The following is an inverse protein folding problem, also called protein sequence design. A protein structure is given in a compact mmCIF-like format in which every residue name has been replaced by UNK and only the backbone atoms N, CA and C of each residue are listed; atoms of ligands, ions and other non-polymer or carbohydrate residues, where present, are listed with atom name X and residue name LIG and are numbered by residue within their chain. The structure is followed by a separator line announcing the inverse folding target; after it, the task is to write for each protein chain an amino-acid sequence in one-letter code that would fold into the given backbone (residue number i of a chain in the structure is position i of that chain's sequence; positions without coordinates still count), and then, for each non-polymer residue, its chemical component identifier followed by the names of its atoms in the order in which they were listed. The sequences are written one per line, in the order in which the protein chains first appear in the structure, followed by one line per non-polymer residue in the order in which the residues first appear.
data_IF_818330068000
#
_entry.id   IF_818330068000
#
_cell.length_a   1.000
_cell.length_b   1.000
_cell.length_c   1.000
_cell.angle_alpha   90.00
_cell.angle_beta   90.00
_cell.angle_gamma   90.00
#
_symmetry.space_group_name_H-M   'P 1'
#
loop_
_entity.id
_entity.type
_entity.pdbx_description
1 polymer ?
#
# COMPACT_ATOMS: atom_id res chain seq x y z
N UNK A 1 -1.19 -21.50 -30.41
CA UNK A 1 -2.55 -22.60 -29.92
C UNK A 1 -2.35 -23.72 -31.32
N UNK A 2 -2.79 -24.62 -30.64
CA UNK A 2 -2.59 -25.74 -31.95
C UNK A 2 -3.92 -26.78 -31.18
N UNK A 3 -3.85 -27.09 -32.54
CA UNK A 3 -5.41 -28.37 -32.80
C UNK A 3 -6.72 -27.42 -33.24
N UNK A 4 -8.07 -28.38 -33.62
CA UNK A 4 -9.21 -27.47 -33.86
C UNK A 4 -10.01 -27.80 -33.25
N UNK A 5 -11.05 -26.63 -32.89
CA UNK A 5 -12.44 -26.71 -31.81
C UNK A 5 -13.26 -27.97 -32.00
N UNK A 6 -13.22 -28.83 -31.36
CA UNK A 6 -14.37 -29.90 -31.68
C UNK A 6 -16.03 -29.56 -30.90
N UNK A 7 -16.08 -28.48 -30.38
CA UNK A 7 -17.16 -28.12 -30.01
C UNK A 7 -17.18 -26.91 -29.66
N UNK A 8 -17.91 -25.83 -29.76
CA UNK A 8 -18.61 -24.66 -29.95
C UNK A 8 -18.36 -23.65 -28.13
N UNK A 9 -17.87 -22.76 -28.35
CA UNK A 9 -17.70 -22.23 -26.51
C UNK A 9 -17.25 -20.79 -26.64
N UNK A 10 -16.78 -20.45 -25.69
CA UNK A 10 -15.89 -19.22 -25.55
C UNK A 10 -14.52 -18.96 -24.75
N UNK A 11 -13.82 -18.73 -25.33
CA UNK A 11 -12.31 -18.47 -25.06
C UNK A 11 -12.08 -17.51 -23.96
N UNK A 12 -11.80 -17.34 -22.93
CA UNK A 12 -11.91 -15.97 -22.13
C UNK A 12 -10.13 -16.18 -21.86
N UNK A 13 -9.61 -15.04 -22.55
CA UNK A 13 -8.24 -14.72 -22.01
C UNK A 13 -8.27 -13.18 -21.43
N UNK A 14 -7.58 -13.51 -20.23
CA UNK A 14 -6.98 -12.89 -19.40
C UNK A 14 -5.89 -11.73 -19.26
N UNK A 15 -5.67 -10.27 -19.60
CA UNK A 15 -4.59 -10.29 -19.21
C UNK A 15 -4.59 -9.04 -18.01
N UNK A 16 -3.92 -9.59 -17.07
CA UNK A 16 -4.27 -9.12 -15.51
C UNK A 16 -5.78 -9.58 -14.90
N UNK A 17 -6.20 -8.15 -15.01
CA UNK A 17 -7.42 -7.93 -14.50
C UNK A 17 -8.48 -7.76 -15.65
N UNK A 18 -8.02 -7.44 -16.81
CA UNK A 18 -8.87 -7.41 -18.09
C UNK A 18 -8.99 -8.57 -18.81
N UNK A 19 -10.38 -9.23 -18.87
CA UNK A 19 -11.60 -10.04 -19.16
C UNK A 19 -11.69 -10.23 -20.86
N UNK A 20 -10.90 -10.64 -22.02
CA UNK A 20 -11.21 -10.81 -23.19
C UNK A 20 -11.95 -12.29 -23.80
N UNK A 21 -13.28 -11.75 -23.36
CA UNK A 21 -13.80 -13.39 -24.13
C UNK A 21 -13.86 -13.11 -26.11
N UNK A 22 -13.38 -14.24 -26.84
CA UNK A 22 -13.66 -14.94 -27.77
C UNK A 22 -14.62 -15.78 -28.02
N UNK A 23 -15.39 -15.70 -29.24
CA UNK A 23 -16.41 -16.62 -29.59
C UNK A 23 -15.75 -17.90 -30.32
N UNK A 24 -15.93 -19.24 -29.99
CA UNK A 24 -15.28 -20.55 -30.81
C UNK A 24 -16.33 -21.62 -31.33
N UNK A 25 -16.48 -21.44 -32.09
CA UNK A 25 -17.36 -22.44 -32.95
C UNK A 25 -16.80 -23.94 -33.17
N UNK A 26 -17.46 -24.52 -33.22
CA UNK A 26 -17.08 -25.93 -33.78
C UNK A 26 -16.19 -26.32 -35.07
N UNK A 27 -15.25 -26.86 -35.28
CA UNK A 27 -14.34 -27.13 -36.56
C UNK A 27 -13.35 -25.82 -36.75
N UNK A 28 -12.84 -24.63 -36.20
CA UNK A 28 -12.68 -23.36 -35.63
C UNK A 28 -11.28 -23.86 -35.62
N UNK A 29 -10.20 -23.49 -36.77
CA UNK A 29 -8.85 -23.55 -36.51
C UNK A 29 -8.40 -22.81 -35.89
N UNK A 30 -7.32 -23.45 -34.97
CA UNK A 30 -6.36 -22.90 -34.10
C UNK A 30 -6.10 -20.92 -34.68
N UNK A 31 -5.53 -21.14 -35.97
CA UNK A 31 -5.27 -19.87 -36.53
C UNK A 31 -6.43 -18.87 -36.29
N UNK A 32 -7.41 -19.11 -36.70
CA UNK A 32 -8.82 -17.94 -37.00
C UNK A 32 -9.08 -17.71 -35.59
N UNK A 33 -9.02 -18.69 -34.41
CA UNK A 33 -9.61 -18.29 -32.84
C UNK A 33 -8.30 -17.49 -32.51
N UNK A 34 -7.12 -17.89 -32.83
CA UNK A 34 -6.26 -16.60 -32.53
C UNK A 34 -5.89 -15.44 -33.26
N UNK A 35 -6.35 -15.05 -34.66
CA UNK A 35 -6.44 -14.18 -35.17
C UNK A 35 -7.83 -13.31 -34.69
N UNK A 36 -9.13 -13.99 -34.67
CA UNK A 36 -9.66 -13.05 -33.72
C UNK A 36 -9.76 -12.40 -32.30
N UNK A 37 -8.70 -13.59 -31.65
CA UNK A 37 -8.34 -12.92 -30.46
C UNK A 37 -7.22 -11.81 -30.35
N UNK A 38 -6.37 -11.63 -31.48
CA UNK A 38 -5.25 -10.59 -31.66
C UNK A 38 -6.22 -9.30 -31.96
N UNK A 39 -7.56 -9.57 -33.04
CA UNK A 39 -8.70 -8.61 -33.24
C UNK A 39 -9.58 -7.66 -32.21
N UNK A 40 -9.25 -8.82 -31.20
CA UNK A 40 -10.57 -8.28 -29.91
C UNK A 40 -9.43 -7.55 -28.80
N UNK A 41 -8.48 -7.89 -28.83
CA UNK A 41 -7.15 -6.68 -27.86
C UNK A 41 -7.07 -5.94 -29.13
N UNK A 42 -7.05 -5.75 -30.10
CA UNK A 42 -6.59 -4.46 -30.83
C UNK A 42 -7.53 -3.19 -31.32
N UNK A 43 -9.15 -3.98 -31.08
CA UNK A 43 -10.46 -3.05 -31.02
C UNK A 43 -10.45 -2.56 -29.64
N UNK A 44 -9.91 -3.02 -28.74
CA UNK A 44 -10.17 -2.37 -27.16
C UNK A 44 -8.64 -1.60 -26.73
N UNK A 45 -8.93 -0.13 -27.21
CA UNK A 45 -8.04 0.63 -26.66
C UNK A 45 -7.30 0.76 -25.06
N UNK A 46 -8.58 0.58 -24.35
CA UNK A 46 -8.14 0.22 -22.72
C UNK A 46 -7.17 -0.46 -22.19
N UNK A 47 -7.38 -1.91 -22.99
CA UNK A 47 -6.06 -2.72 -22.58
C UNK A 47 -4.74 -2.70 -22.50
N UNK A 48 -4.10 -2.96 -21.24
CA UNK A 48 -2.25 -2.21 -21.04
C UNK A 48 -1.51 -3.03 -22.69
N UNK A 49 -1.96 -3.95 -23.70
CA UNK A 49 -1.52 -4.01 -24.08
C UNK A 49 -1.83 -4.16 -25.69
N UNK A 50 -1.33 -4.11 -26.88
CA UNK A 50 -1.33 -4.55 -28.19
C UNK A 50 -0.89 -6.53 -28.08
N UNK A 51 -1.74 -6.66 -29.64
CA UNK A 51 -1.59 -8.09 -30.00
C UNK A 51 -1.37 -8.05 -31.40
N UNK A 52 -0.05 -8.74 -31.69
CA UNK A 52 -0.45 -9.35 -32.83
C UNK A 52 -0.34 -10.69 -33.22
N UNK A 53 -1.08 -11.48 -34.85
CA UNK A 53 -0.97 -12.55 -35.01
C UNK A 53 -0.34 -12.95 -35.92
N UNK A 54 0.44 -14.49 -35.53
CA UNK A 54 1.66 -14.84 -37.11
C UNK A 54 1.23 -16.45 -36.92
N UNK A 55 1.00 -17.07 -37.36
CA UNK A 55 1.15 -18.76 -37.61
C UNK A 55 0.26 -19.11 -36.20
N UNK A 56 -0.75 -18.65 -36.00
CA UNK A 56 -1.26 -19.66 -35.04
C UNK A 56 -0.72 -18.84 -33.63
N UNK A 57 0.08 -18.03 -33.45
CA UNK A 57 0.62 -17.54 -32.14
C UNK A 57 0.19 -16.31 -32.34
N UNK A 58 -0.11 -15.66 -30.85
CA UNK A 58 -0.67 -14.13 -30.38
C UNK A 58 0.40 -13.95 -29.69
N UNK A 59 1.13 -12.90 -29.85
CA UNK A 59 2.30 -11.54 -29.17
C UNK A 59 1.73 -10.57 -28.37
N UNK A 60 1.33 -10.61 -27.04
CA UNK A 60 1.27 -9.45 -26.41
C UNK A 60 2.48 -8.65 -26.44
N UNK A 61 2.26 -7.49 -26.26
CA UNK A 61 3.19 -6.34 -26.33
C UNK A 61 2.41 -5.42 -25.24
N UNK A 62 3.21 -5.04 -23.99
CA UNK A 62 2.80 -4.01 -22.96
C UNK A 62 2.72 -2.71 -23.70
N UNK A 63 1.87 -1.30 -23.70
CA UNK A 63 1.77 -0.22 -24.01
C UNK A 63 2.82 0.25 -23.27
N UNK A 64 2.92 0.14 -21.88
CA UNK A 64 3.99 0.66 -21.02
C UNK A 64 5.24 -0.04 -20.95
N UNK A 65 6.39 1.47 -21.26
CA UNK A 65 7.88 0.43 -21.04
C UNK A 65 7.83 0.36 -19.64
N UNK A 66 8.95 -0.73 -19.12
CA UNK A 66 9.27 -0.76 -17.34
C UNK A 66 8.52 -1.82 -16.97
N UNK A 67 9.00 -2.49 -16.05
CA UNK A 67 8.38 -3.59 -14.82
C UNK A 67 7.18 -3.26 -14.98
N UNK A 68 6.65 -1.98 -15.06
CA UNK A 68 4.88 -2.27 -14.90
C UNK A 68 4.19 -3.04 -15.89
N UNK A 69 5.15 -3.13 -17.16
CA UNK A 69 4.07 -3.54 -18.28
C UNK A 69 4.73 -5.28 -17.81
N UNK A 70 5.12 -6.06 -16.70
CA UNK A 70 5.22 -7.40 -16.42
C UNK A 70 4.12 -7.79 -15.77
N UNK A 71 3.04 -8.71 -16.76
CA UNK A 71 1.74 -8.99 -16.21
C UNK A 71 1.36 -10.74 -16.31
N UNK A 72 0.25 -10.77 -15.14
CA UNK A 72 0.26 -11.91 -15.25
C UNK A 72 -0.62 -12.11 -16.87
N UNK A 73 -0.69 -13.06 -17.47
CA UNK A 73 -1.69 -13.43 -18.57
C UNK A 73 -2.39 -15.18 -18.36
N UNK A 74 -3.69 -15.27 -18.12
CA UNK A 74 -4.12 -16.37 -18.09
C UNK A 74 -5.65 -17.12 -18.99
N UNK A 75 -5.71 -17.98 -18.71
CA UNK A 75 -7.28 -18.51 -19.54
C UNK A 75 -7.92 -18.75 -18.60
N UNK A 76 -9.20 -18.65 -18.93
CA UNK A 76 -10.56 -19.27 -18.51
C UNK A 76 -10.43 -19.21 -16.36
N UNK A 77 -10.83 -17.99 -16.04
CA UNK A 77 -10.54 -17.51 -14.77
C UNK A 77 -11.47 -17.86 -13.88
N UNK A 78 -12.32 -18.33 -13.98
CA UNK A 78 -13.92 -18.36 -13.37
C UNK A 78 -14.65 -19.46 -13.68
N UNK A 79 -15.46 -20.03 -12.98
CA UNK A 79 -15.79 -21.28 -12.84
C UNK A 79 -17.02 -21.39 -14.18
N UNK A 80 -16.95 -22.22 -14.79
CA UNK A 80 -17.54 -22.20 -16.10
C UNK A 80 -17.27 -21.99 -17.13
N UNK A 81 -16.07 -21.14 -17.06
CA UNK A 81 -14.96 -21.12 -18.06
C UNK A 81 -14.20 -22.24 -18.39
N UNK A 82 -14.19 -22.72 -19.87
CA UNK A 82 -13.69 -24.18 -19.58
C UNK A 82 -12.99 -23.93 -21.35
N UNK A 83 -12.07 -24.46 -21.48
CA UNK A 83 -11.28 -24.43 -22.87
C UNK A 83 -11.82 -25.73 -23.40
N UNK A 84 -12.90 -24.86 -24.95
CA UNK A 84 -13.06 -26.07 -25.82
C UNK A 84 -12.57 -27.09 -26.22
N UNK A 85 -12.99 -28.36 -25.97
CA UNK A 85 -12.76 -29.57 -26.80
C UNK A 85 -11.76 -29.46 -27.86
N UNK A 86 -10.33 -30.31 -27.77
CA UNK A 86 -9.40 -30.14 -29.39
C UNK A 86 -8.47 -28.74 -28.86
N UNK A 87 -8.76 -27.84 -28.57
CA UNK A 87 -7.85 -27.16 -27.98
C UNK A 87 -6.47 -27.30 -27.40
N UNK A 88 -5.60 -26.88 -27.88
CA UNK A 88 -4.22 -26.96 -26.77
C UNK A 88 -3.90 -24.99 -26.95
N UNK A 89 -3.80 -25.01 -25.56
CA UNK A 89 -3.45 -23.35 -25.68
C UNK A 89 -2.03 -23.37 -24.58
N UNK A 90 -1.11 -22.42 -25.06
CA UNK A 90 0.30 -22.17 -24.05
C UNK A 90 0.01 -20.95 -23.93
N UNK A 91 0.40 -20.96 -22.57
CA UNK A 91 0.09 -18.61 -22.20
C UNK A 91 1.16 -18.81 -21.53
N UNK A 92 1.69 -17.62 -21.50
CA UNK A 92 3.34 -16.98 -21.09
C UNK A 92 2.67 -15.35 -20.42
N UNK A 93 3.15 -15.40 -19.22
CA UNK A 93 2.89 -13.99 -18.57
C UNK A 93 3.94 -12.65 -19.29
N UNK A 94 3.44 -11.84 -19.54
CA UNK A 94 4.28 -11.00 -20.14
C UNK A 94 5.73 -10.13 -18.75
N UNK A 95 7.06 -10.60 -19.55
CA UNK A 95 8.41 -10.89 -18.92
C UNK A 95 8.96 -9.48 -19.41
N UNK A 96 10.25 -9.28 -19.00
CA UNK A 96 11.07 -8.67 -19.41
C UNK A 96 11.30 -7.16 -19.79
N UNK A 97 9.77 -6.78 -19.08
CA UNK A 97 9.86 -5.44 -19.13
C UNK A 97 10.95 -4.63 -17.83
N UNK A 98 11.60 -3.89 -18.04
CA UNK A 98 12.97 -3.57 -17.46
C UNK A 98 13.04 -1.98 -17.35
N UNK A 99 13.88 -0.71 -16.87
CA UNK A 99 13.85 0.35 -17.00
C UNK A 99 12.86 1.05 -16.56
N UNK A 100 12.61 0.88 -15.27
CA UNK A 100 11.23 1.87 -15.10
C UNK A 100 11.61 3.57 -15.17
N UNK A 101 10.24 4.28 -15.48
CA UNK A 101 10.89 5.70 -15.36
C UNK A 101 11.00 6.28 -14.01
N UNK A 102 12.13 7.37 -14.74
CA UNK A 102 12.17 8.17 -13.60
C UNK A 102 11.07 9.02 -12.80
N UNK A 103 10.96 9.10 -11.49
CA UNK A 103 9.53 9.38 -10.63
C UNK A 103 10.10 11.37 -10.33
N UNK A 104 11.03 11.52 -10.63
CA UNK A 104 11.58 12.99 -10.24
C UNK A 104 10.46 13.95 -10.49
N UNK A 105 10.02 14.25 -12.09
CA UNK A 105 9.39 15.60 -12.48
C UNK A 105 8.27 15.14 -11.69
N UNK A 106 7.59 13.65 -11.23
CA UNK A 106 6.24 13.53 -10.33
C UNK A 106 6.92 14.42 -9.45
N UNK A 107 7.61 14.35 -8.62
CA UNK A 107 7.64 14.51 -7.13
C UNK A 107 7.70 15.86 -7.09
N UNK A 108 8.25 16.94 -7.97
CA UNK A 108 8.45 17.68 -8.00
C UNK A 108 6.69 18.25 -8.82
N UNK A 109 5.88 18.03 -9.54
CA UNK A 109 4.74 18.31 -9.98
C UNK A 109 3.87 17.96 -8.70
N UNK A 110 3.90 17.13 -7.94
CA UNK A 110 3.09 17.01 -6.40
C UNK A 110 3.60 18.18 -5.44
N UNK A 111 5.18 18.38 -5.89
CA UNK A 111 4.84 20.07 -4.55
C UNK A 111 4.33 19.63 -3.10
N UNK A 112 4.08 21.13 -2.95
CA UNK A 112 3.61 20.86 -1.55
C UNK A 112 1.83 20.54 -1.65
N UNK A 113 1.41 19.95 -2.40
CA UNK A 113 0.04 19.21 -1.64
C UNK A 113 0.13 18.13 -0.96
N UNK A 114 -0.59 18.32 0.11
CA UNK A 114 -0.69 17.59 0.99
C UNK A 114 -1.11 16.18 0.79
N UNK A 115 -0.74 15.38 -0.21
CA UNK A 115 -1.53 13.73 0.00
C UNK A 115 -0.92 12.40 1.14
N UNK A 116 -1.66 12.39 1.96
CA UNK A 116 -1.47 11.44 3.08
C UNK A 116 -1.65 9.66 2.43
N UNK A 117 -1.77 9.70 1.21
CA UNK A 117 -1.73 8.20 0.73
C UNK A 117 -1.31 8.12 -0.55
N UNK A 118 0.10 7.43 -1.27
CA UNK A 118 0.62 7.53 -2.29
C UNK A 118 0.74 6.00 -3.06
N UNK A 119 0.15 5.95 -3.97
CA UNK A 119 0.11 4.77 -4.34
C UNK A 119 1.64 4.95 -5.53
N UNK A 120 2.64 3.40 -5.18
CA UNK A 120 3.80 3.45 -6.70
C UNK A 120 3.74 2.29 -7.11
N UNK A 121 3.96 2.96 -8.61
CA UNK A 121 3.55 1.22 -9.51
C UNK A 121 4.94 0.53 -9.47
N UNK A 122 6.37 1.63 -9.15
CA UNK A 122 7.74 1.96 -9.85
C UNK A 122 8.77 1.44 -7.63
N UNK A 123 9.08 -0.38 -7.81
CA UNK A 123 9.67 -0.60 -6.76
C UNK A 123 11.12 -1.06 -7.27
N UNK A 124 12.06 -0.35 -8.17
CA UNK A 124 13.24 -0.54 -7.92
C UNK A 124 14.02 0.62 -7.21
N UNK A 125 15.49 0.10 -7.18
CA UNK A 125 15.80 1.15 -5.75
C UNK A 125 16.12 2.42 -6.42
N UNK A 126 16.24 2.91 -7.32
CA UNK A 126 16.39 3.99 -7.35
C UNK A 126 14.98 5.16 -7.40
N UNK A 127 13.80 4.93 -7.70
CA UNK A 127 12.65 5.45 -7.47
C UNK A 127 12.34 5.33 -6.01
N UNK A 128 12.16 3.88 -5.37
CA UNK A 128 12.09 4.23 -4.09
C UNK A 128 13.33 4.84 -3.24
N UNK A 129 14.24 5.04 -3.56
CA UNK A 129 14.98 5.90 -2.78
C UNK A 129 14.93 7.51 -3.27
N UNK A 130 14.76 7.82 -4.22
CA UNK A 130 13.89 9.54 -4.76
C UNK A 130 12.56 9.63 -3.66
N UNK A 131 11.70 8.33 -3.50
CA UNK A 131 10.10 8.35 -2.59
C UNK A 131 10.66 8.46 -1.69
N UNK A 132 11.79 7.86 -0.96
CA UNK A 132 12.41 7.93 0.64
C UNK A 132 12.71 9.47 0.99
N UNK A 133 13.39 10.09 0.19
CA UNK A 133 13.89 11.10 0.27
C UNK A 133 12.81 12.17 0.44
N UNK A 134 11.44 12.03 -0.30
CA UNK A 134 11.01 13.08 -0.71
C UNK A 134 10.25 12.77 0.43
N UNK A 135 9.76 11.60 0.84
CA UNK A 135 8.73 11.02 2.33
C UNK A 135 9.10 11.72 3.53
N UNK A 136 10.56 11.68 3.77
CA UNK A 136 11.22 12.18 4.59
C UNK A 136 11.28 13.54 5.07
N UNK A 137 11.17 14.19 4.09
CA UNK A 137 11.17 15.84 3.79
C UNK A 137 10.30 15.93 3.88
N UNK A 138 9.06 15.60 3.38
CA UNK A 138 7.64 15.74 3.79
C UNK A 138 6.94 15.57 5.36
N UNK A 139 7.74 14.86 6.26
CA UNK A 139 7.33 14.73 7.21
C UNK A 139 8.66 15.45 8.75
N UNK A 140 9.28 16.58 7.50
CA UNK A 140 10.27 17.92 8.78
C UNK A 140 9.00 18.08 9.23
N UNK A 141 9.62 19.07 10.23
CA UNK A 141 8.61 19.89 10.99
C UNK A 141 8.36 20.96 9.73
N UNK A 142 9.09 21.52 8.87
CA UNK A 142 9.03 22.34 8.04
C UNK A 142 7.72 22.46 7.12
N UNK A 143 7.77 21.17 6.35
CA UNK A 143 7.11 20.95 5.65
C UNK A 143 5.82 20.09 6.15
N UNK A 144 5.63 19.62 7.06
CA UNK A 144 4.48 19.00 8.06
C UNK A 144 3.17 18.58 7.15
N UNK A 145 3.93 17.78 5.88
CA UNK A 145 2.26 17.19 4.78
C UNK A 145 2.94 15.57 4.35
N UNK A 146 2.55 15.18 6.40
CA UNK A 146 2.86 13.59 6.03
C UNK A 146 2.46 12.94 5.00
N UNK A 147 2.93 12.05 4.46
CA UNK A 147 2.30 10.99 3.65
C UNK A 147 2.84 9.56 3.72
N UNK A 148 2.26 8.43 3.42
CA UNK A 148 2.59 7.11 3.45
C UNK A 148 3.07 6.53 1.50
N UNK A 149 3.64 6.00 1.35
CA UNK A 149 4.06 5.03 0.07
C UNK A 149 3.17 3.91 0.27
N UNK A 150 2.65 3.32 -0.69
CA UNK A 150 2.39 1.97 -1.20
C UNK A 150 2.88 1.46 -2.52
N UNK A 151 3.11 0.30 -1.64
CA UNK A 151 3.46 -0.25 -3.60
C UNK A 151 3.26 -1.86 -3.30
N UNK A 152 3.82 -2.89 -4.48
CA UNK A 152 3.48 -4.16 -4.68
C UNK A 152 4.80 -4.80 -5.01
N UNK A 153 4.84 -6.01 -4.61
CA UNK A 153 6.09 -6.89 -5.18
C UNK A 153 5.86 -8.69 -5.49
N UNK A 154 5.80 -8.67 -6.94
CA UNK A 154 5.67 -9.92 -7.53
C UNK A 154 7.10 -11.02 -7.29
N UNK A 155 7.40 -11.90 -7.29
CA UNK A 155 8.50 -12.97 -7.00
C UNK A 155 8.47 -14.08 -6.09
N UNK A 156 9.25 -15.12 -6.31
CA UNK A 156 9.01 -15.96 -5.51
C UNK A 156 10.15 -15.31 -3.67
N UNK A 157 9.51 -16.07 -2.57
CA UNK A 157 10.04 -15.93 -1.56
C UNK A 157 11.22 -15.69 -1.15
N UNK A 158 12.27 -16.16 -1.88
CA UNK A 158 13.48 -15.73 -2.28
C UNK A 158 14.00 -14.13 -2.70
N UNK A 159 13.49 -13.95 -4.17
CA UNK A 159 13.50 -13.07 -4.53
C UNK A 159 12.82 -11.45 -3.28
N UNK A 160 11.93 -11.85 -3.24
CA UNK A 160 10.68 -11.01 -1.90
C UNK A 160 11.73 -10.83 -0.54
N UNK A 161 12.08 -11.56 -0.04
CA UNK A 161 13.00 -11.58 1.02
C UNK A 161 14.55 -10.83 0.49
N UNK A 162 15.11 -10.73 -0.15
CA UNK A 162 16.50 -9.89 -0.88
C UNK A 162 15.77 -8.76 -0.90
N UNK A 163 14.91 -8.38 -1.94
CA UNK A 163 14.25 -6.87 -1.42
C UNK A 163 13.62 -6.08 -0.05
N UNK A 164 13.05 -7.29 0.90
CA UNK A 164 12.52 -6.27 2.16
C UNK A 164 13.98 -6.11 2.54
N UNK A 165 15.10 -7.26 2.49
CA UNK A 165 16.68 -7.24 3.37
C UNK A 165 17.30 -5.55 2.78
N UNK A 166 17.28 -5.29 1.26
CA UNK A 166 17.62 -3.95 1.39
C UNK A 166 16.65 -2.91 1.29
N UNK A 167 15.90 -3.03 2.08
CA UNK A 167 14.84 -1.56 2.34
C UNK A 167 14.56 -1.33 3.75
N UNK A 168 14.65 -0.44 4.55
CA UNK A 168 14.46 -0.32 5.72
C UNK A 168 13.82 1.20 5.60
N UNK A 169 12.60 1.47 5.35
CA UNK A 169 11.75 3.09 6.08
C UNK A 169 10.51 3.16 6.35
N UNK A 170 10.23 3.87 7.86
CA UNK A 170 9.09 4.27 8.45
C UNK A 170 7.60 4.67 7.22
N UNK A 171 7.95 5.14 6.25
CA UNK A 171 7.11 5.64 5.39
C UNK A 171 6.94 4.87 4.02
N UNK A 172 7.01 3.61 3.99
CA UNK A 172 6.73 2.64 2.35
C UNK A 172 6.43 1.64 3.28
N UNK A 173 5.29 0.85 2.43
CA UNK A 173 4.83 -0.33 2.52
C UNK A 173 4.40 -0.84 1.40
N UNK A 174 5.07 -2.47 0.74
CA UNK A 174 5.22 -2.70 -0.13
C UNK A 174 4.25 -4.30 0.14
N UNK A 175 2.86 -4.74 -0.28
CA UNK A 175 2.51 -5.71 -0.49
C UNK A 175 2.89 -6.78 -1.05
N UNK A 176 3.11 -8.24 -0.96
CA UNK A 176 3.24 -9.36 -1.41
C UNK A 176 2.32 -9.04 -2.84
N UNK A 177 2.61 -9.81 -3.74
CA UNK A 177 2.21 -10.15 -4.84
C UNK A 177 1.61 -11.67 -5.54
N UNK A 178 2.77 -12.72 -4.68
CA UNK A 178 2.51 -13.85 -5.19
C UNK A 178 1.25 -14.34 -5.21
N UNK A 179 0.99 -15.33 -6.30
CA UNK A 179 -0.09 -15.92 -6.68
C UNK A 179 -1.19 -15.11 -6.77
N UNK A 180 -1.19 -13.37 -7.13
CA UNK A 180 -2.04 -12.75 -7.65
C UNK A 180 -1.84 -12.90 -8.87
N UNK A 181 -3.40 -12.69 -9.70
CA UNK A 181 -3.56 -12.71 -10.92
C UNK A 181 -3.59 -11.07 -11.64
N UNK A 182 -3.43 -9.80 -10.72
CA UNK A 182 -3.71 -8.81 -10.95
C UNK A 182 -2.06 -8.00 -11.47
N UNK A 183 -1.87 -7.19 -12.58
CA UNK A 183 -0.97 -6.39 -12.55
C UNK A 183 -0.23 -5.39 -10.67
N UNK A 184 1.22 -5.89 -10.59
CA UNK A 184 1.50 -5.10 -9.97
C UNK A 184 1.27 -3.45 -9.20
N UNK A 185 0.71 -2.79 -10.43
CA UNK A 185 0.48 -1.16 -10.39
C UNK A 185 -1.23 -1.36 -9.91
N UNK A 186 -1.85 -2.33 -10.07
CA UNK A 186 -3.01 -2.37 -9.32
C UNK A 186 -3.09 -3.07 -8.50
N UNK A 187 -2.16 -4.04 -7.96
CA UNK A 187 -2.37 -4.59 -6.22
C UNK A 187 -2.24 -3.39 -5.09
N UNK A 188 -1.15 -2.42 -5.68
CA UNK A 188 -0.56 -1.72 -4.72
C UNK A 188 -1.50 -0.30 -4.92
N UNK A 189 -2.37 0.20 -5.92
CA UNK A 189 -3.61 1.21 -6.04
C UNK A 189 -4.53 0.67 -4.69
N UNK A 190 -4.98 -0.94 -5.45
CA UNK A 190 -5.64 -1.44 -4.75
C UNK A 190 -5.45 -1.51 -2.86
N UNK A 191 -4.17 -2.09 -2.69
CA UNK A 191 -3.83 -1.49 -1.18
C UNK A 191 -3.88 -0.50 -0.73
N UNK A 192 -3.33 0.51 -1.40
CA UNK A 192 -3.51 2.25 -0.91
C UNK A 192 -4.66 2.38 -0.53
N UNK A 193 -5.77 1.81 -1.91
CA UNK A 193 -6.91 2.41 -1.24
C UNK A 193 -7.93 1.85 -0.46
N UNK A 194 -7.68 0.66 -0.42
CA UNK A 194 -8.38 -0.17 0.90
C UNK A 194 -7.87 0.88 2.47
N UNK A 195 -6.41 0.86 2.18
CA UNK A 195 -5.82 1.39 3.50
C UNK A 195 -6.49 2.60 4.14
N UNK A 196 -6.79 3.42 2.84
CA UNK A 196 -7.15 4.61 2.46
C UNK A 196 -8.47 5.18 3.64
N UNK A 197 -9.43 3.92 2.78
CA UNK A 197 -10.65 4.29 3.53
C UNK A 197 -11.30 3.78 4.56
N UNK A 198 -10.31 2.87 5.10
CA UNK A 198 -10.18 2.48 6.73
C UNK A 198 -9.61 3.41 7.62
N UNK A 199 -8.48 3.66 6.96
CA UNK A 199 -7.32 4.73 8.16
C UNK A 199 -8.11 6.17 8.10
N UNK A 200 -9.16 6.24 7.35
CA UNK A 200 -9.36 7.76 7.17
C UNK A 200 -11.17 7.50 8.31
N UNK A 201 -11.61 6.23 8.62
CA UNK A 201 -12.23 6.45 9.95
C UNK A 201 -11.99 6.00 10.95
N UNK A 202 -10.60 4.77 11.38
CA UNK A 202 -9.68 4.49 12.22
C UNK A 202 -8.65 4.24 11.34
N UNK A 203 -7.38 4.94 12.16
CA UNK A 203 -6.14 4.42 11.59
C UNK A 203 -5.79 3.71 12.91
N UNK A 204 -6.46 3.72 13.33
CA UNK A 204 -5.41 2.24 15.60
C UNK A 204 -5.92 1.12 15.00
N UNK A 205 -7.36 0.83 13.73
CA UNK A 205 -7.66 -0.07 13.70
C UNK A 205 -6.97 -1.00 13.04
N UNK A 206 -6.87 -2.14 12.50
CA UNK A 206 -6.24 -3.42 11.97
C UNK A 206 -7.04 -3.27 10.70
N UNK A 207 -5.70 -3.43 9.43
CA UNK A 207 -6.39 -2.99 7.95
C UNK A 207 -6.85 -4.54 7.62
N UNK A 208 -7.63 -5.45 7.89
CA UNK A 208 -8.04 -6.31 7.29
C UNK A 208 -8.73 -6.76 6.56
N UNK A 209 -9.15 -6.06 5.43
CA UNK A 209 -10.26 -6.20 4.22
C UNK A 209 -9.88 -6.26 3.21
N UNK A 210 -10.71 -6.56 2.32
CA UNK A 210 -10.47 -7.30 0.74
C UNK A 210 -10.24 -6.30 -0.10
N UNK A 211 -9.06 -6.77 -0.35
CA UNK A 211 -8.51 -6.05 -1.99
C UNK A 211 -9.53 -6.22 -2.95
N UNK A 212 -9.85 -4.91 -3.20
CA UNK A 212 -11.01 -4.52 -4.24
C UNK A 212 -10.54 -4.44 -5.63
N UNK A 213 -11.24 -5.52 -6.84
CA UNK A 213 -10.43 -5.20 -8.35
C UNK A 213 -9.79 -6.49 -8.40
N UNK A 214 -8.79 -7.17 -7.44
CA UNK A 214 -7.66 -7.92 -7.58
C UNK A 214 -8.19 -9.44 -7.35
N UNK A 215 -7.65 -9.96 -8.45
CA UNK A 215 -7.72 -11.26 -8.88
C UNK A 215 -6.81 -12.02 -8.59
N UNK A 216 -7.36 -13.28 -7.63
CA UNK A 216 -6.33 -14.25 -6.92
C UNK A 216 -5.90 -15.61 -7.89
N UNK A 217 -5.03 -16.37 -7.87
CA UNK A 217 -4.87 -17.59 -8.45
C UNK A 217 -5.62 -18.74 -7.43
N UNK A 218 -5.25 -19.61 -7.66
CA UNK A 218 -5.57 -21.17 -6.97
C UNK A 218 -5.04 -21.13 -5.48
N UNK A 219 -5.63 -21.51 -4.87
CA UNK A 219 -4.89 -22.08 -3.25
C UNK A 219 -3.44 -22.59 -2.87
N UNK A 220 -3.16 -23.10 -3.96
CA UNK A 220 -2.09 -24.20 -4.44
C UNK A 220 -0.77 -23.00 -4.91
N UNK A 221 -1.17 -21.68 -5.49
CA UNK A 221 -0.29 -20.76 -6.06
C UNK A 221 -0.37 -20.16 -4.53
N UNK A 222 -1.02 -19.90 -3.11
CA UNK A 222 -0.60 -18.81 -2.06
C UNK A 222 0.66 -19.74 -1.42
N UNK A 223 1.03 -18.26 -0.93
CA UNK A 223 2.07 -18.95 0.45
C UNK A 223 2.06 -19.01 1.17
N UNK A 224 2.44 -20.47 2.11
CA UNK A 224 2.26 -21.15 3.22
C UNK A 224 1.83 -19.93 4.62
N UNK A 225 1.78 -20.00 5.89
CA UNK A 225 1.36 -19.16 6.45
C UNK A 225 2.65 -18.94 7.40
N UNK A 226 3.82 -20.15 7.03
CA UNK A 226 4.87 -19.97 7.45
C UNK A 226 5.83 -18.85 6.48
N UNK A 227 5.45 -18.95 5.44
CA UNK A 227 5.86 -17.88 4.05
C UNK A 227 5.81 -16.77 4.11
N UNK A 228 4.69 -16.60 4.64
CA UNK A 228 3.86 -14.94 5.11
C UNK A 228 4.85 -14.22 6.08
N UNK A 229 5.12 -15.30 7.29
CA UNK A 229 5.57 -14.96 8.32
C UNK A 229 7.15 -14.55 8.21
N UNK A 230 7.96 -15.45 7.26
CA UNK A 230 9.04 -14.23 7.13
C UNK A 230 9.30 -13.23 6.12
N UNK A 231 8.32 -13.71 5.75
CA UNK A 231 7.85 -12.20 4.43
C UNK A 231 7.48 -11.14 5.57
N UNK A 232 6.75 -10.86 6.95
CA UNK A 232 6.67 -10.21 7.80
C UNK A 232 8.12 -9.54 8.55
N UNK A 233 8.76 -10.61 8.95
CA UNK A 233 10.32 -10.40 9.19
C UNK A 233 11.10 -9.50 8.47
N UNK A 234 10.44 -9.41 7.17
CA UNK A 234 11.62 -8.79 6.01
C UNK A 234 11.20 -7.71 5.88
N UNK A 235 10.42 -7.03 6.45
CA UNK A 235 9.25 -5.95 6.29
C UNK A 235 8.61 -5.70 5.08
N UNK A 236 8.00 -6.97 4.77
CA UNK A 236 6.66 -7.46 3.41
C UNK A 236 5.52 -7.13 3.73
N UNK A 237 4.46 -6.91 3.28
CA UNK A 237 3.15 -7.00 3.92
C UNK A 237 2.46 -7.97 3.14
N UNK A 238 1.91 -8.85 4.02
CA UNK A 238 1.01 -9.69 3.41
C UNK A 238 -0.38 -9.78 3.50
N UNK A 239 -1.17 -10.60 2.76
CA UNK A 239 -2.41 -11.18 1.93
C UNK A 239 -2.66 -12.41 2.43
N UNK A 240 -3.71 -13.03 2.74
CA UNK A 240 -4.48 -14.42 2.55
C UNK A 240 -5.37 -13.97 1.67
N UNK A 241 -5.74 -15.47 0.94
CA UNK A 241 -6.90 -15.87 0.03
C UNK A 241 -8.21 -16.12 0.73
N UNK A 242 -8.99 -15.97 0.87
CA UNK A 242 -10.21 -15.99 1.63
C UNK A 242 -10.83 -17.27 0.62
N UNK A 243 -11.72 -18.26 1.27
CA UNK A 243 -12.96 -19.09 0.20
C UNK A 243 -13.12 -18.96 -0.76
N UNK A 244 -13.66 -17.68 -0.95
CA UNK A 244 -14.56 -17.23 -2.29
C UNK A 244 -13.37 -16.97 -3.30
N UNK A 245 -12.39 -16.43 -2.94
CA UNK A 245 -11.07 -16.51 -3.73
C UNK A 245 -10.70 -15.12 -3.37
N UNK A 246 -11.32 -14.02 -2.54
CA UNK A 246 -10.65 -12.81 -2.44
C UNK A 246 -9.84 -12.74 -1.56
N UNK A 247 -8.54 -11.55 -2.08
CA UNK A 247 -7.71 -11.57 -1.32
C UNK A 247 -7.85 -10.51 -0.23
N UNK A 248 -7.58 -10.86 1.30
CA UNK A 248 -7.86 -9.81 2.09
C UNK A 248 -6.11 -9.47 2.56
N UNK A 249 -6.09 -8.44 2.99
CA UNK A 249 -4.91 -7.58 3.65
C UNK A 249 -5.18 -8.85 5.02
N UNK A 250 -3.80 -9.33 5.22
CA UNK A 250 -3.14 -10.14 6.79
C UNK A 250 -2.96 -9.29 7.56
N UNK A 251 -1.66 -8.69 7.50
CA UNK A 251 -1.04 -7.71 7.77
C UNK A 251 -0.41 -6.45 6.70
N UNK A 252 -0.53 -5.18 7.06
CA UNK A 252 -0.04 -3.92 6.82
C UNK A 252 1.28 -3.61 7.85
N UNK A 253 2.18 -3.71 7.11
CA UNK A 253 3.49 -3.66 7.49
C UNK A 253 4.21 -2.25 6.33
N UNK A 254 4.99 -1.77 7.30
CA UNK A 254 6.03 -0.92 6.50
C UNK A 254 7.66 -1.79 6.67
N UNK A 255 8.21 -1.18 5.75
CA UNK A 255 9.81 -1.72 5.40
C UNK A 255 10.77 -1.48 6.37
N UNK A 256 10.25 -1.03 7.89
CA UNK A 256 11.01 -0.35 8.89
C UNK A 256 11.64 -1.99 9.84
N UNK A 257 12.47 -1.99 9.90
CA UNK A 257 13.02 -3.34 10.73
C UNK A 257 14.64 -2.69 11.90
N UNK A 258 14.94 -1.30 11.21
CA UNK A 258 16.51 -1.24 12.11
C UNK A 258 16.26 0.40 12.29
N UNK A 259 16.63 0.55 13.99
CA UNK A 259 16.72 1.85 14.30
C UNK A 259 18.21 2.35 13.60
N UNK A 260 18.34 3.63 13.75
CA UNK A 260 19.62 4.33 13.47
C UNK A 260 21.25 3.88 13.85
N UNK A 261 21.19 3.27 14.59
CA UNK A 261 22.26 1.93 15.38
C UNK A 261 22.05 1.21 14.59
N UNK A 262 21.45 0.56 13.91
CA UNK A 262 21.17 -0.63 13.23
C UNK A 262 20.25 -1.83 14.08
N UNK A 263 20.50 -1.82 15.07
CA UNK A 263 19.67 -2.35 15.90
C UNK A 263 18.42 -2.81 15.41
N UNK A 264 17.50 -3.98 15.74
CA UNK A 264 16.25 -4.34 15.60
C UNK A 264 15.47 -3.42 16.39
N UNK A 265 14.19 -2.65 15.65
CA UNK A 265 13.21 -2.07 16.02
C UNK A 265 12.01 -2.44 15.24
N UNK A 266 11.05 -1.86 16.63
CA UNK A 266 9.28 -2.37 15.80
C UNK A 266 8.75 -1.10 15.69
N UNK A 267 9.59 -0.42 16.42
CA UNK A 267 8.70 1.15 16.28
C UNK A 267 7.57 2.00 15.44
N UNK A 268 7.90 1.43 14.42
CA UNK A 268 7.58 1.61 12.93
C UNK A 268 7.12 1.05 11.90
N UNK A 269 6.94 -0.55 12.98
CA UNK A 269 6.82 -1.68 11.61
C UNK A 269 5.57 -2.03 11.49
N UNK A 270 4.39 -1.24 11.99
CA UNK A 270 3.39 -1.45 11.88
C UNK A 270 2.07 0.16 10.99
N UNK A 271 2.34 0.08 9.92
CA UNK A 271 1.71 0.96 8.97
C UNK A 271 0.76 1.88 9.88
N UNK A 272 -0.10 1.38 10.69
CA UNK A 272 -0.71 2.38 11.75
C UNK A 272 -0.04 3.46 12.44
N UNK A 273 1.12 3.14 12.86
CA UNK A 273 2.09 4.05 13.48
C UNK A 273 2.04 5.45 13.13
N UNK A 274 3.01 5.02 11.86
CA UNK A 274 2.73 6.57 10.52
C UNK A 274 1.77 7.18 10.41
N UNK A 275 0.30 6.12 10.30
CA UNK A 275 -0.95 6.85 10.06
C UNK A 275 -1.18 7.77 11.01
N UNK A 276 -1.62 6.87 12.28
CA UNK A 276 -1.74 7.45 13.67
C UNK A 276 -0.90 9.06 13.50
N UNK A 277 0.55 9.16 13.80
CA UNK A 277 0.89 10.19 13.59
C UNK A 277 0.90 11.15 12.89
N UNK A 278 0.69 11.15 11.76
CA UNK A 278 0.14 12.15 10.86
C UNK A 278 -1.04 12.36 11.06
N UNK A 279 -2.10 11.39 11.31
CA UNK A 279 -3.48 12.31 11.91
C UNK A 279 -3.32 13.22 12.87
N UNK A 280 -2.73 13.03 13.88
CA UNK A 280 -2.35 13.95 15.13
C UNK A 280 -1.36 14.49 15.02
N UNK A 281 -0.44 14.76 14.29
CA UNK A 281 0.00 16.13 13.65
C UNK A 281 -0.46 16.75 13.04
N UNK A 282 -1.31 16.63 11.76
CA UNK A 282 -2.51 17.08 11.04
C UNK A 282 -3.41 17.96 12.16
N UNK A 283 -4.48 17.18 12.74
CA UNK A 283 -5.24 17.86 13.71
C UNK A 283 -4.68 18.78 14.60
N UNK A 284 -3.54 18.55 15.39
CA UNK A 284 -2.66 19.66 16.73
C UNK A 284 -2.30 20.85 15.50
N UNK A 285 -1.90 21.00 14.09
CA UNK A 285 -1.86 22.06 13.44
C UNK A 285 -2.93 22.94 13.44
N UNK A 286 -3.86 22.20 13.05
CA UNK A 286 -5.12 22.64 12.79
C UNK A 286 -6.02 22.83 13.83
N UNK A 287 -6.03 22.40 14.89
CA UNK A 287 -6.33 22.92 16.28
C UNK A 287 -5.59 23.95 16.52
N UNK A 288 -4.62 24.17 16.45
CA UNK A 288 -3.67 25.35 16.89
C UNK A 288 -4.13 26.76 15.67
N UNK A 289 -4.19 26.78 14.49
CA UNK A 289 -3.73 27.54 13.79
C UNK A 289 -5.88 28.18 13.86
N UNK A 290 -6.64 27.30 14.07
CA UNK A 290 -7.76 27.62 14.31
C UNK A 290 -8.34 28.50 15.52
N UNK A 291 -7.46 28.43 16.78
CA UNK A 291 -7.37 29.11 18.19
C UNK A 291 -6.75 30.42 17.89
N UNK A 292 -5.82 30.24 17.14
CA UNK A 292 -4.78 31.01 17.72
C UNK A 292 -4.00 32.09 16.83
N UNK A 293 -4.77 32.16 15.65
CA UNK A 293 -4.44 32.69 14.69
C UNK A 293 -3.69 34.66 14.92
N UNK A 294 -4.63 35.12 16.09
CA UNK A 294 -4.51 36.39 16.25
C UNK A 294 -3.54 36.60 17.76
N UNK A 295 -3.13 35.38 18.02
CA UNK A 295 -2.32 35.52 19.88
C UNK A 295 -1.02 36.33 19.98
N UNK A 296 -0.59 36.65 20.73
CA UNK A 296 0.52 37.53 21.08
C UNK A 296 1.39 36.12 21.54
N UNK A 297 3.07 36.04 21.94
CA UNK A 297 3.50 35.01 22.78
C UNK A 297 4.11 35.52 23.79
N UNK A 298 3.86 35.05 24.81
CA UNK A 298 4.26 35.86 26.21
C UNK A 298 4.95 34.81 26.70
N UNK A 299 5.43 34.82 27.85
CA UNK A 299 6.25 34.20 29.11
C UNK A 299 5.44 33.79 30.17
N UNK A 300 5.60 32.96 30.63
CA UNK A 300 4.51 32.69 32.05
C UNK A 300 4.05 33.75 33.02
N UNK A 301 3.05 33.69 33.20
CA UNK A 301 2.48 35.22 33.77
C UNK A 301 2.59 35.92 32.86
N UNK A 302 2.54 36.65 31.87
CA UNK A 302 2.02 37.36 31.01
C UNK A 302 0.74 38.27 31.42
N UNK A 303 0.38 39.37 30.89
CA UNK A 303 -0.96 39.58 30.82
C UNK A 303 -1.47 40.04 30.11
N UNK A 304 -3.03 40.88 30.02
CA UNK A 304 -3.56 41.16 28.68
C UNK A 304 -4.61 40.06 27.58
N UNK A 305 -5.25 40.45 26.87
CA UNK A 305 -5.92 39.67 25.92
C UNK A 305 -4.89 38.88 25.09
N UNK A 306 -6.05 37.67 24.65
CA UNK A 306 -5.30 37.03 23.50
C UNK A 306 -3.39 36.61 23.92
N UNK A 307 -3.02 36.25 25.05
CA UNK A 307 -1.79 36.05 24.86
C UNK A 307 -1.47 34.58 25.23
N UNK A 308 -0.38 34.13 24.58
CA UNK A 308 -0.47 32.44 24.49
C UNK A 308 0.61 32.08 25.34
N UNK A 309 1.23 31.93 26.39
CA UNK A 309 2.29 31.02 26.92
C UNK A 309 2.59 29.58 26.99
N UNK A 310 3.73 29.52 27.59
CA UNK A 310 4.12 27.63 27.97
C UNK A 310 2.95 27.57 28.48
N UNK A 311 3.03 27.72 29.95
CA UNK A 311 1.72 26.90 30.41
C UNK A 311 0.15 26.70 30.12
N UNK A 312 0.02 28.37 29.34
CA UNK A 312 -1.59 28.05 28.81
C UNK A 312 -0.96 26.57 27.26
N UNK A 313 -0.06 26.98 26.45
CA UNK A 313 0.20 26.07 25.80
C UNK A 313 0.51 24.38 26.01
N UNK A 314 0.61 24.25 27.28
CA UNK A 314 0.84 23.07 27.96
C UNK A 314 -0.64 22.72 28.34
N UNK A 315 -1.76 23.30 29.26
CA UNK A 315 -3.23 23.28 29.23
C UNK A 315 -3.09 22.44 27.97
N UNK A 316 -3.61 23.30 27.22
CA UNK A 316 -3.91 23.34 25.43
C UNK A 316 -3.51 21.50 25.08
N UNK A 317 -2.66 21.53 25.26
CA UNK A 317 -2.02 20.14 24.89
C UNK A 317 -2.80 19.02 25.43
N UNK A 318 -2.90 19.16 26.58
CA UNK A 318 -3.91 17.91 27.70
C UNK A 318 -4.78 18.28 26.77
N UNK A 319 -5.97 19.10 26.77
CA UNK A 319 -7.12 19.05 26.81
C UNK A 319 -7.39 17.90 25.18
N UNK A 320 -6.16 18.75 24.17
CA UNK A 320 -6.73 18.06 23.02
C UNK A 320 -5.71 16.38 22.84
N UNK A 321 -5.38 16.15 23.99
CA UNK A 321 -4.61 14.37 24.06
C UNK A 321 -5.52 14.01 24.53
N UNK A 322 -6.06 14.28 25.68
CA UNK A 322 -7.63 13.93 26.21
C UNK A 322 -8.33 13.74 25.39
N UNK A 323 -9.41 14.22 24.41
CA UNK A 323 -9.46 13.75 23.63
C UNK A 323 -9.46 13.22 22.38
N UNK A 324 -8.28 12.87 22.22
CA UNK A 324 -7.90 11.71 21.32
C UNK A 324 -7.61 10.63 22.08
N UNK A 325 -7.74 10.68 23.24
CA UNK A 325 -7.51 8.97 23.91
C UNK A 325 -8.91 8.92 24.47
N UNK A 326 -10.21 9.51 24.34
CA UNK A 326 -11.58 9.09 24.55
C UNK A 326 -11.92 8.79 23.10
N UNK A 327 -11.58 9.07 22.33
CA UNK A 327 -11.45 8.77 20.81
C UNK A 327 -11.05 7.06 20.73
N UNK A 328 -9.98 6.82 21.61
CA UNK A 328 -9.42 5.67 21.32
C UNK A 328 -7.75 5.59 20.66
N UNK A 329 -7.61 6.82 20.38
CA UNK A 329 -6.13 6.78 19.02
C UNK A 329 -5.02 6.99 20.12
N UNK A 330 -5.15 7.10 21.38
CA UNK A 330 -3.57 7.11 22.50
C UNK A 330 -3.94 6.98 23.87
N UNK A 331 -3.07 6.62 24.15
CA UNK A 331 -3.20 5.90 25.88
C UNK A 331 -2.04 6.38 27.23
N UNK A 332 -2.02 6.34 28.26
CA UNK A 332 -1.47 6.68 28.99
C UNK A 332 -1.40 8.10 29.46
N UNK A 333 -2.47 8.59 29.84
CA UNK A 333 -2.59 10.55 30.15
C UNK A 333 -1.79 11.07 31.02
N UNK A 334 -1.43 10.46 32.02
CA UNK A 334 -0.60 10.63 33.03
C UNK A 334 1.44 10.46 32.61
N UNK A 335 1.36 9.53 31.91
CA UNK A 335 2.54 9.36 31.25
C UNK A 335 3.04 10.72 30.09
N UNK A 336 1.81 10.66 29.09
CA UNK A 336 1.82 12.34 28.33
C UNK A 336 2.15 13.57 29.50
N UNK A 337 1.04 14.13 30.01
CA UNK A 337 1.62 15.18 31.02
C UNK A 337 2.95 15.58 31.59
N UNK A 338 3.44 14.06 32.14
CA UNK A 338 4.65 14.06 32.75
C UNK A 338 5.74 14.13 31.23
N UNK A 339 5.78 13.62 30.36
CA UNK A 339 6.57 13.85 29.00
C UNK A 339 6.50 15.39 28.72
N UNK A 340 4.80 15.47 28.61
CA UNK A 340 5.14 17.08 27.61
C UNK A 340 6.06 18.07 27.91
N UNK A 341 6.75 18.46 27.09
CA UNK A 341 7.22 19.55 27.19
C UNK A 341 7.23 20.83 26.12
N UNK A 342 6.95 22.08 26.73
CA UNK A 342 6.63 23.89 25.69
C UNK A 342 7.78 24.51 26.14
N UNK A 343 8.26 25.21 25.34
CA UNK A 343 9.09 26.50 25.85
C UNK A 343 9.40 27.29 24.94
N UNK A 344 9.34 28.19 25.12
CA UNK A 344 9.72 29.33 24.35
C UNK A 344 11.00 29.87 23.94
N UNK A 345 11.02 30.02 22.77
CA UNK A 345 12.86 29.38 22.00
C UNK A 345 13.47 30.05 22.22
N UNK A 346 14.65 30.23 22.95
CA UNK A 346 15.97 30.83 23.64
C UNK A 346 16.30 31.98 22.67
N UNK A 347 16.80 31.23 21.20
CA UNK A 347 17.27 32.11 20.12
C UNK A 347 16.11 32.93 19.23
N UNK A 348 14.93 32.13 19.17
CA UNK A 348 13.48 33.02 18.52
C UNK A 348 12.38 33.23 19.50
N UNK A 349 12.56 34.33 20.35
CA UNK A 349 11.68 34.85 21.26
C UNK A 349 9.82 34.92 20.62
N UNK A 350 9.74 34.58 19.08
CA UNK A 350 8.79 34.97 18.84
C UNK A 350 8.20 33.18 18.62
N UNK A 351 9.00 32.03 18.80
CA UNK A 351 8.36 30.91 18.49
C UNK A 351 8.22 30.16 19.91
N UNK A 352 7.72 29.34 19.90
CA UNK A 352 7.08 28.34 20.90
C UNK A 352 7.60 26.91 20.16
N UNK A 353 8.21 26.14 21.31
CA UNK A 353 8.30 24.43 20.47
C UNK A 353 7.71 23.63 21.61
N UNK A 354 7.27 22.78 21.08
CA UNK A 354 6.22 22.03 21.53
C UNK A 354 6.70 20.13 21.32
N UNK A 355 7.22 19.66 22.52
CA UNK A 355 7.31 18.14 22.29
C UNK A 355 5.97 17.57 22.22
N UNK A 356 5.64 16.64 21.49
CA UNK A 356 4.06 15.92 22.37
C UNK A 356 4.64 14.23 22.02
N UNK A 357 4.59 13.78 23.05
CA UNK A 357 5.05 12.69 23.41
C UNK A 357 3.70 11.17 23.45
N UNK A 358 3.16 10.97 22.54
CA UNK A 358 1.94 10.34 22.39
C UNK A 358 2.60 9.09 22.75
N UNK A 359 1.17 8.27 23.71
CA UNK A 359 1.18 6.85 23.53
C UNK A 359 0.15 6.35 22.56
N UNK A 360 0.91 5.87 21.62
CA UNK A 360 -0.32 5.56 20.65
C UNK A 360 -0.81 4.05 21.29
N UNK A 361 -2.48 4.51 20.41
CA UNK A 361 -3.59 3.09 20.72
C UNK A 361 -2.90 1.99 19.70
N UNK A 362 -2.60 0.27 19.85
CA UNK A 362 -1.97 -0.70 19.44
C UNK A 362 -3.42 -1.23 18.64
N UNK A 363 -3.54 -1.94 17.53
CA UNK A 363 -3.72 -2.81 17.00
C UNK A 363 -4.35 -3.82 18.01
N UNK A 364 -5.11 -4.50 18.15
CA UNK A 364 -5.61 -5.98 18.35
C UNK A 364 -4.90 -6.72 17.38
N UNK A 365 -3.78 -7.59 17.37
CA UNK A 365 -3.29 -8.70 16.49
C UNK A 365 -3.61 -10.33 16.61
N UNK A 366 -3.23 -10.33 18.02
CA UNK A 366 -3.68 -11.76 18.09
C UNK A 366 -3.99 -11.94 20.03
N UNK A 367 -4.98 -12.48 20.25
CA UNK A 367 -5.63 -13.23 21.19
C UNK A 367 -4.88 -14.48 21.45
N UNK A 368 -4.18 -14.40 23.05
CA UNK A 368 -3.79 -16.04 23.33
C UNK A 368 -4.66 -16.43 24.24
N UNK A 369 -5.67 -17.39 24.02
CA UNK A 369 -6.64 -17.30 25.05
C UNK A 369 -6.35 -19.21 25.55
N UNK A 370 -6.18 -19.49 27.14
CA UNK A 370 -5.92 -20.87 27.69
C UNK A 370 -7.22 -21.17 28.48
N UNK A 371 -7.83 -22.24 28.05
CA UNK A 371 -9.12 -22.91 28.83
C UNK A 371 -8.50 -23.81 29.24
N UNK A 372 -8.94 -23.80 31.02
CA UNK A 372 -8.25 -24.76 31.78
C UNK A 372 -9.44 -25.26 32.85
N UNK A 373 -9.82 -26.78 32.48
CA UNK A 373 -10.49 -26.90 34.07
C UNK A 373 -9.94 -27.37 35.39
N UNK A 374 -11.05 -26.92 36.05
CA UNK A 374 -10.68 -26.42 37.38
C UNK A 374 -11.55 -27.99 38.00
N UNK A 375 -10.38 -28.82 38.14
CA UNK A 375 -10.68 -30.12 38.58
C UNK A 375 -8.94 -30.58 39.08
#
# INVERSE_FOLDING_TARGET
MTGTAGESGTLCLYVGDYRIPVGVSKSNAAADITQALAAAVSADGELPVTAACEAGVVTLTAKHKGECGNMPVHLNHYDGETLPAGLTVAVTDLTGGATNPDIGDVIAAIGDAHYNFIATPYTDAANLSALKTELESRWSALRAIEGVAFGALGGELSALGEKGAALNDKHLTLLNAHGLKSPLYAVAASYMATVALYASNDPAAPFRYALNGIMTGSAEEQFTDEERNLLLHDGISTFTRSVDGTAVIEQAITTYKTNSAGAADTAYQDVNVPLLLGYLRYDWRNYIARKYQNWKLGDDGATGAKVMTPATMKAEAVVWFKTHAENGLVENFDDFKKNLKVERNASNRNRLDVLLPPDLMNKLDVVATQIAFVR
#
